data_IF_643718800011
#
_entry.id   IF_643718800011
#
_cell.length_a   1.000
_cell.length_b   1.000
_cell.length_c   1.000
_cell.angle_alpha   90.00
_cell.angle_beta   90.00
_cell.angle_gamma   90.00
#
_symmetry.space_group_name_H-M   'P 1'
#
loop_
_entity.id
_entity.type
_entity.pdbx_description
1 polymer ?
#
# COMPACT_ATOMS: atom_id res chain seq x y z
N UNK A 1 -4.27 -26.18 13.14
CA UNK A 1 -3.85 -25.81 11.74
C UNK A 1 -4.01 -24.59 11.66
N UNK A 2 -3.24 -23.68 11.66
CA UNK A 2 -3.21 -21.57 11.39
C UNK A 2 -2.11 -21.53 10.97
N UNK A 3 -0.89 -22.76 10.71
CA UNK A 3 0.58 -21.76 10.16
C UNK A 3 0.37 -21.80 8.70
N UNK A 4 -0.67 -21.84 7.25
CA UNK A 4 -0.54 -21.74 6.59
C UNK A 4 -1.39 -19.75 6.30
N UNK A 5 -1.93 -19.61 6.82
CA UNK A 5 -2.67 -18.50 6.97
C UNK A 5 -1.07 -17.28 7.41
N UNK A 6 -0.72 -17.96 8.52
CA UNK A 6 0.41 -16.82 9.02
C UNK A 6 1.59 -17.07 8.01
N UNK A 7 1.77 -17.60 7.12
CA UNK A 7 2.67 -17.83 6.07
C UNK A 7 2.58 -16.82 5.20
N UNK A 8 1.26 -17.03 5.00
CA UNK A 8 0.35 -15.99 3.83
C UNK A 8 0.60 -14.55 4.41
N UNK A 9 0.06 -14.48 5.74
CA UNK A 9 0.31 -12.81 6.22
C UNK A 9 1.94 -12.70 5.96
N UNK A 10 2.62 -12.90 6.55
CA UNK A 10 4.41 -12.99 5.94
C UNK A 10 4.39 -12.76 4.96
N UNK A 11 4.60 -13.68 3.83
CA UNK A 11 4.51 -13.24 2.61
C UNK A 11 3.70 -11.78 1.61
N UNK A 12 2.91 -11.45 2.70
CA UNK A 12 2.00 -10.66 1.95
C UNK A 12 2.70 -9.03 2.19
N UNK A 13 3.40 -9.11 4.10
CA UNK A 13 4.13 -8.12 4.63
C UNK A 13 5.52 -8.06 3.49
N UNK A 14 6.04 -9.07 3.70
CA UNK A 14 7.53 -9.16 2.33
C UNK A 14 7.37 -8.60 1.20
N UNK A 15 5.95 -8.75 0.30
CA UNK A 15 5.93 -8.37 -0.82
C UNK A 15 5.72 -6.79 -0.84
N UNK A 16 5.00 -6.06 0.71
CA UNK A 16 4.94 -4.45 0.74
C UNK A 16 6.06 -4.42 2.04
N UNK A 17 7.28 -4.26 1.20
CA UNK A 17 8.18 -3.00 2.25
C UNK A 17 7.52 -1.64 2.33
N UNK A 18 7.06 -1.69 3.75
CA UNK A 18 6.93 -0.39 4.32
C UNK A 18 8.36 0.15 4.36
N UNK A 19 8.72 1.39 4.23
CA UNK A 19 9.76 1.57 4.56
C UNK A 19 9.85 2.52 5.49
N UNK A 20 9.09 3.49 5.50
CA UNK A 20 8.66 4.58 6.78
C UNK A 20 7.56 4.48 7.08
N UNK A 21 6.89 3.96 8.05
CA UNK A 21 5.64 4.11 8.15
C UNK A 21 5.12 3.22 9.44
N UNK A 22 3.84 2.71 9.56
CA UNK A 22 3.52 1.37 10.30
C UNK A 22 2.85 0.31 9.41
N UNK A 23 3.21 -1.05 9.93
CA UNK A 23 2.32 -2.05 9.55
C UNK A 23 1.64 -2.87 10.22
N UNK A 24 0.26 -3.27 10.09
CA UNK A 24 -0.57 -3.89 11.49
C UNK A 24 -1.18 -5.14 10.67
N UNK A 25 -1.45 -6.39 11.05
CA UNK A 25 -2.35 -7.40 11.14
C UNK A 25 -2.93 -7.75 12.35
N UNK A 26 -4.50 -7.61 11.63
CA UNK A 26 -5.49 -8.40 12.41
C UNK A 26 -6.15 -9.70 12.29
N UNK A 27 -6.61 -10.62 13.06
CA UNK A 27 -6.56 -11.71 12.77
C UNK A 27 -7.70 -12.23 13.31
N UNK A 28 -8.74 -12.58 12.48
CA UNK A 28 -10.47 -12.46 13.46
C UNK A 28 -10.61 -14.19 13.80
N UNK A 29 -10.91 -14.48 14.84
CA UNK A 29 -11.49 -15.86 14.84
C UNK A 29 -12.58 -16.14 15.37
N UNK A 30 -13.21 -16.83 14.36
CA UNK A 30 -14.60 -17.76 14.97
C UNK A 30 -15.03 -19.34 15.27
N UNK A 31 -15.14 -19.53 16.60
CA UNK A 31 -15.14 -20.50 17.27
C UNK A 31 -13.88 -21.33 17.57
N UNK A 32 -12.50 -20.47 16.95
CA UNK A 32 -11.48 -20.62 17.39
C UNK A 32 -10.79 -21.25 16.47
N UNK A 33 -11.40 -21.12 15.32
CA UNK A 33 -10.85 -21.21 13.60
C UNK A 33 -10.32 -19.59 12.89
N UNK A 34 -9.23 -19.37 12.23
CA UNK A 34 -9.03 -18.45 11.81
C UNK A 34 -10.29 -17.78 10.59
N UNK A 35 -10.62 -16.82 10.79
CA UNK A 35 -11.58 -16.98 9.90
C UNK A 35 -11.08 -15.66 8.27
N UNK A 36 -10.55 -14.54 8.95
CA UNK A 36 -9.95 -13.93 8.15
C UNK A 36 -8.42 -13.04 8.60
N UNK A 37 -7.90 -12.65 8.21
CA UNK A 37 -6.98 -11.37 8.43
C UNK A 37 -7.29 -10.11 7.95
N UNK A 38 -6.83 -9.26 7.91
CA UNK A 38 -6.54 -7.66 7.48
C UNK A 38 -5.48 -7.25 7.62
N UNK A 39 -4.72 -7.09 6.85
CA UNK A 39 -3.04 -6.39 6.66
C UNK A 39 -3.18 -4.62 6.36
N UNK A 40 -3.19 -4.23 7.12
CA UNK A 40 -3.00 -2.48 6.77
C UNK A 40 -1.76 -1.59 6.95
N UNK A 41 -1.05 -1.33 5.92
CA UNK A 41 -0.09 -0.37 5.09
C UNK A 41 -0.39 0.70 5.82
N UNK A 42 0.59 1.92 6.36
CA UNK A 42 0.30 2.91 6.11
C UNK A 42 2.14 3.51 5.62
N UNK A 43 2.32 4.18 4.52
CA UNK A 43 3.64 4.80 4.36
C UNK A 43 3.69 6.54 4.38
N UNK A 44 5.02 6.54 4.96
CA UNK A 44 4.97 8.22 4.98
C UNK A 44 6.13 8.64 4.09
N UNK A 45 5.64 9.24 2.99
CA UNK A 45 6.44 9.87 1.82
C UNK A 45 6.47 11.35 2.28
N UNK A 46 8.28 11.13 2.22
CA UNK A 46 8.31 13.00 3.00
C UNK A 46 8.29 13.76 1.48
N UNK A 47 7.60 15.16 1.83
CA UNK A 47 7.19 15.87 0.81
C UNK A 47 7.98 16.30 0.00
N UNK A 48 9.25 16.67 0.11
CA UNK A 48 10.65 16.95 -0.38
C UNK A 48 10.99 15.61 -1.41
N UNK A 49 10.35 14.64 -1.64
CA UNK A 49 10.07 13.43 -3.02
C UNK A 49 9.62 13.92 -3.73
N UNK A 50 8.24 14.57 -3.30
CA UNK A 50 7.30 15.01 -4.47
C UNK A 50 7.65 15.67 -5.04
N UNK A 51 8.89 16.72 -5.06
CA UNK A 51 9.10 17.67 -6.13
C UNK A 51 9.82 17.04 -7.73
N UNK A 52 10.11 15.83 -7.20
CA UNK A 52 11.15 15.23 -8.25
C UNK A 52 10.06 14.78 -10.37
N UNK A 53 8.59 14.60 -9.71
CA UNK A 53 7.82 14.08 -10.01
C UNK A 53 6.32 15.52 -10.94
N UNK A 54 6.77 15.92 -10.81
CA UNK A 54 5.68 17.65 -11.39
C UNK A 54 6.16 18.03 -12.46
N UNK A 55 5.53 16.64 -13.59
CA UNK A 55 5.88 16.87 -14.84
C UNK A 55 5.15 18.18 -15.38
N UNK A 56 5.36 19.37 -14.97
CA UNK A 56 5.07 20.56 -15.99
C UNK A 56 3.94 20.57 -16.58
N UNK A 57 2.64 20.29 -16.47
CA UNK A 57 1.30 20.30 -17.52
C UNK A 57 1.50 21.47 -17.89
N UNK A 58 2.21 21.26 -19.17
CA UNK A 58 2.01 22.80 -20.62
C UNK A 58 0.85 22.70 -20.95
N UNK A 59 0.03 23.79 -20.41
CA UNK A 59 -1.26 24.10 -21.48
C UNK A 59 -0.50 23.93 -22.52
N UNK A 60 -1.22 23.19 -23.62
CA UNK A 60 -0.80 22.98 -25.11
C UNK A 60 -2.55 24.44 -25.86
N UNK A 61 -1.38 25.45 -26.43
CA UNK A 61 -2.60 26.55 -27.04
C UNK A 61 -3.40 25.57 -27.93
N UNK A 62 -4.67 25.30 -28.43
CA UNK A 62 -5.68 24.90 -29.15
C UNK A 62 -5.41 25.98 -30.46
N UNK A 63 -4.79 25.41 -31.52
CA UNK A 63 -4.28 25.80 -32.96
C UNK A 63 -5.98 26.11 -33.47
N UNK A 64 -6.32 27.88 -33.15
CA UNK A 64 -7.34 27.72 -34.33
C UNK A 64 -7.28 27.50 -35.78
N UNK A 65 -8.11 26.78 -36.29
CA UNK A 65 -7.97 25.99 -37.79
C UNK A 65 -8.98 26.66 -37.95
N UNK A 66 -9.09 27.86 -38.95
CA UNK A 66 -10.28 28.36 -39.86
C UNK A 66 -9.85 29.94 -40.07
#
# INVERSE_FOLDING_TARGET
>A
MNENAFIAALQDINNHPVRFGECTITFTFHDGRLQYYTLTTSERKNVADLNANFKKMECVPNGKTA
#
